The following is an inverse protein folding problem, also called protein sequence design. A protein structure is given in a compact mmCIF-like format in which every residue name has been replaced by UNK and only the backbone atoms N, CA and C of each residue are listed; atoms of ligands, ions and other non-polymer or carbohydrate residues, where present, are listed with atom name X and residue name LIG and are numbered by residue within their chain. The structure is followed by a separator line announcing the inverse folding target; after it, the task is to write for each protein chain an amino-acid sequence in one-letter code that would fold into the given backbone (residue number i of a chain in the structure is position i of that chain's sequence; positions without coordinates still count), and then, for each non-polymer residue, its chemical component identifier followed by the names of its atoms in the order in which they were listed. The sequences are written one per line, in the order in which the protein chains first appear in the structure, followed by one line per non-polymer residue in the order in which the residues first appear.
data_IF_168434983916
#
_entry.id   IF_168434983916
#
_cell.length_a   1.000
_cell.length_b   1.000
_cell.length_c   1.000
_cell.angle_alpha   90.00
_cell.angle_beta   90.00
_cell.angle_gamma   90.00
#
_symmetry.space_group_name_H-M   'P 1'
#
loop_
_entity.id
_entity.type
_entity.pdbx_description
1 polymer ?
#
# COMPACT_ATOMS: atom_id res chain seq x y z
N UNK A 1 23.04 2.27 3.62
CA UNK A 1 21.93 2.23 4.80
C UNK A 1 21.50 0.73 4.41
N UNK A 2 21.32 0.17 5.31
CA UNK A 2 21.00 -1.30 5.58
C UNK A 2 19.81 -1.28 6.29
N UNK A 3 18.77 -2.01 6.24
CA UNK A 3 17.74 -2.78 6.76
C UNK A 3 18.07 -3.84 7.20
N UNK A 4 17.95 -3.94 8.67
CA UNK A 4 18.77 -4.84 9.76
C UNK A 4 17.94 -5.70 9.90
N UNK A 5 17.64 -6.67 11.30
CA UNK A 5 16.60 -7.46 11.80
C UNK A 5 16.28 -6.75 12.93
N UNK A 6 17.42 -6.16 13.72
CA UNK A 6 17.09 -5.23 14.52
C UNK A 6 16.10 -4.12 14.54
N UNK A 7 15.97 -3.16 12.94
CA UNK A 7 14.91 -2.26 12.49
C UNK A 7 13.97 -3.05 12.33
N UNK A 8 13.42 -4.16 12.05
CA UNK A 8 12.41 -4.94 11.69
C UNK A 8 11.67 -5.24 13.30
N UNK A 9 12.36 -5.61 14.17
CA UNK A 9 12.23 -5.63 15.05
C UNK A 9 11.17 -4.26 16.31
N UNK A 10 11.99 -3.38 15.97
CA UNK A 10 11.70 -2.53 16.28
C UNK A 10 10.17 -1.77 15.80
N UNK A 11 10.25 -1.99 14.59
CA UNK A 11 9.41 -1.54 13.22
C UNK A 11 8.11 -2.58 13.77
N UNK A 12 7.68 -3.91 13.61
CA UNK A 12 7.00 -4.74 14.07
C UNK A 12 6.49 -4.56 15.61
N UNK A 13 7.41 -3.79 16.53
CA UNK A 13 6.73 -3.43 17.72
C UNK A 13 6.43 -2.05 17.86
N UNK A 14 6.75 -1.04 17.24
CA UNK A 14 6.32 0.04 16.79
C UNK A 14 4.66 0.25 15.99
N UNK A 15 4.57 -0.44 15.04
CA UNK A 15 3.77 -0.56 14.30
C UNK A 15 2.48 -1.73 15.04
N UNK A 16 2.70 -2.17 15.72
CA UNK A 16 1.48 -2.56 16.84
C UNK A 16 1.08 -1.60 17.85
N UNK A 17 1.74 -0.45 18.56
CA UNK A 17 1.79 -0.14 19.45
C UNK A 17 1.10 1.51 18.20
N UNK A 18 1.56 1.55 17.70
CA UNK A 18 1.12 2.63 16.45
C UNK A 18 -0.85 2.64 16.30
N UNK A 19 -0.93 1.28 15.80
CA UNK A 19 -2.22 0.43 15.55
C UNK A 19 -2.96 0.67 16.58
N UNK A 20 -3.01 0.33 17.90
CA UNK A 20 -3.72 0.84 18.83
C UNK A 20 -3.97 1.78 19.27
N UNK A 21 -3.00 2.56 19.17
CA UNK A 21 -3.48 4.38 19.19
C UNK A 21 -4.56 4.33 18.08
N UNK A 22 -4.56 4.17 16.48
CA UNK A 22 -5.23 4.86 16.00
C UNK A 22 -6.89 3.97 15.56
N UNK A 23 -6.45 2.49 16.59
CA UNK A 23 -8.05 1.97 16.85
C UNK A 23 -8.07 2.72 18.14
N UNK A 24 -7.73 3.52 19.11
CA UNK A 24 -8.09 3.91 20.04
C UNK A 24 -8.98 5.17 19.79
N UNK A 25 -8.40 6.45 18.53
CA UNK A 25 -8.63 7.40 18.23
C UNK A 25 -10.31 6.80 16.91
N UNK A 26 -9.76 5.56 16.70
CA UNK A 26 -11.27 5.15 15.58
C UNK A 26 -12.40 5.59 16.66
N UNK A 27 -12.29 4.84 17.67
CA UNK A 27 -13.24 4.03 19.03
C UNK A 27 -14.13 5.37 19.56
N UNK A 28 -13.03 6.96 19.72
CA UNK A 28 -13.63 7.92 20.09
C UNK A 28 -13.96 9.07 18.76
N UNK A 29 -15.18 8.82 18.54
CA UNK A 29 -16.27 9.30 17.57
C UNK A 29 -16.21 10.52 17.54
N UNK A 30 -16.70 11.05 18.71
CA UNK A 30 -16.81 12.33 19.51
C UNK A 30 -15.19 13.19 19.14
N UNK A 31 -14.40 12.63 18.91
CA UNK A 31 -12.78 13.58 19.12
C UNK A 31 -11.97 13.05 17.68
N UNK A 32 -13.22 12.40 16.50
CA UNK A 32 -11.89 12.02 15.44
C UNK A 32 -11.59 13.77 14.54
N UNK A 33 -12.09 14.67 14.78
CA UNK A 33 -11.86 16.16 14.23
C UNK A 33 -11.47 15.51 12.55
N UNK A 34 -12.59 15.03 11.96
CA UNK A 34 -12.60 15.04 10.33
C UNK A 34 -12.81 16.26 10.42
N UNK A 35 -11.90 16.92 9.09
CA UNK A 35 -11.38 18.29 8.24
C UNK A 35 -11.81 17.73 7.25
N UNK A 36 -11.39 18.61 6.04
CA UNK A 36 -11.95 18.23 4.43
C UNK A 36 -10.53 18.90 4.14
N UNK A 37 -9.49 18.55 3.21
CA UNK A 37 -8.64 18.63 2.91
C UNK A 37 -9.06 19.28 1.34
N UNK A 38 -8.14 20.14 0.38
CA UNK A 38 -8.35 21.07 -0.38
C UNK A 38 -9.46 20.25 -1.95
N UNK A 39 -8.59 19.35 -1.97
CA UNK A 39 -9.13 18.03 -2.89
C UNK A 39 -10.10 17.30 -2.71
N UNK A 40 -11.14 17.84 -1.45
CA UNK A 40 -11.97 16.94 -0.47
C UNK A 40 -11.61 15.58 -0.57
N UNK A 41 -10.84 15.26 0.13
CA UNK A 41 -10.65 14.34 1.04
C UNK A 41 -10.92 14.19 2.03
N UNK A 42 -11.22 13.49 3.22
CA UNK A 42 -11.12 13.52 4.25
C UNK A 42 -10.10 13.51 5.03
N UNK A 43 -9.58 14.39 6.20
CA UNK A 43 -8.36 14.48 7.33
C UNK A 43 -8.80 14.29 8.19
N UNK A 44 -8.43 13.16 8.94
CA UNK A 44 -8.77 12.85 10.87
C UNK A 44 -7.40 13.09 11.82
N UNK A 45 -7.88 13.31 12.98
CA UNK A 45 -6.91 13.58 14.16
C UNK A 45 -5.91 12.15 13.83
N UNK A 46 -6.45 10.76 13.26
CA UNK A 46 -5.95 9.86 13.71
C UNK A 46 -4.14 10.08 12.01
N UNK A 47 -4.61 10.49 11.17
CA UNK A 47 -3.88 10.59 10.07
C UNK A 47 -2.38 11.62 10.61
N UNK A 48 -2.67 13.00 11.18
CA UNK A 48 -1.88 13.90 11.77
C UNK A 48 -1.42 12.80 12.90
N UNK A 49 -2.04 12.25 13.74
CA UNK A 49 -0.95 11.15 14.86
C UNK A 49 0.21 10.19 14.23
N UNK A 50 -0.28 9.93 13.26
CA UNK A 50 0.07 8.28 12.87
C UNK A 50 1.42 9.00 11.77
N UNK A 51 1.45 10.25 11.00
CA UNK A 51 2.65 10.97 10.63
C UNK A 51 3.10 11.32 11.24
N UNK A 52 2.89 12.24 12.18
CA UNK A 52 4.41 12.32 13.72
C UNK A 52 4.85 11.35 14.09
N UNK A 53 3.57 10.23 14.64
CA UNK A 53 4.68 9.15 15.21
C UNK A 53 5.31 8.34 14.20
N UNK A 54 5.10 8.31 12.72
CA UNK A 54 6.00 7.81 11.48
C UNK A 54 6.81 8.42 11.77
N UNK A 55 7.13 9.58 11.35
CA UNK A 55 8.28 10.38 11.44
C UNK A 55 9.37 10.57 12.66
N UNK A 56 9.03 10.60 13.26
CA UNK A 56 9.70 10.96 14.98
C UNK A 56 10.11 9.39 14.92
N UNK A 57 10.08 8.03 14.61
CA UNK A 57 10.41 6.59 14.21
C UNK A 57 11.22 6.23 13.91
N UNK A 58 11.08 7.17 12.41
CA UNK A 58 11.96 6.97 11.29
C UNK A 58 13.50 7.74 11.65
N UNK A 59 13.07 9.27 12.29
CA UNK A 59 14.46 9.66 12.46
C UNK A 59 15.29 9.38 13.55
N UNK A 60 14.52 8.60 14.69
CA UNK A 60 15.76 7.94 15.77
C UNK A 60 16.23 6.80 15.12
N UNK A 61 16.08 6.41 14.32
CA UNK A 61 16.23 4.81 13.68
C UNK A 61 17.24 5.03 12.02
N UNK A 62 16.87 5.83 11.44
CA UNK A 62 17.78 6.29 10.23
C UNK A 62 18.69 7.48 10.38
N UNK A 63 18.94 7.87 9.18
CA UNK A 63 19.87 9.21 8.59
C UNK A 63 18.74 9.81 7.53
N UNK A 64 18.08 8.91 7.10
CA UNK A 64 17.41 9.59 5.59
C UNK A 64 16.35 10.78 6.06
N UNK A 65 16.53 12.01 6.03
CA UNK A 65 15.49 12.82 6.60
C UNK A 65 14.70 13.73 5.43
N UNK A 66 14.57 13.04 4.30
CA UNK A 66 13.63 13.30 3.16
C UNK A 66 12.49 11.88 3.12
N UNK A 67 11.59 13.37 2.93
CA UNK A 67 10.04 12.35 3.79
C UNK A 67 8.82 12.93 2.27
N UNK A 68 8.40 12.08 1.41
CA UNK A 68 6.97 12.56 0.99
C UNK A 68 5.92 11.73 1.66
N UNK A 69 5.02 12.79 2.45
CA UNK A 69 4.09 12.13 3.09
C UNK A 69 2.78 12.52 2.70
N UNK A 70 1.55 12.18 2.19
CA UNK A 70 0.08 12.59 2.55
C UNK A 70 -0.23 13.42 2.92
N UNK A 71 0.16 13.67 4.35
CA UNK A 71 -0.52 14.63 5.32
C UNK A 71 0.85 15.60 5.55
N UNK A 72 1.45 15.86 4.40
CA UNK A 72 3.10 16.86 4.64
C UNK A 72 2.50 18.12 3.19
N UNK A 73 2.76 19.30 3.74
CA UNK A 73 3.11 20.17 2.68
C UNK A 73 4.14 19.50 1.49
N UNK A 74 3.18 20.10 0.07
CA UNK A 74 3.84 19.82 -1.18
C UNK A 74 5.22 19.98 -1.04
N UNK A 75 6.45 19.37 -1.64
CA UNK A 75 7.47 19.97 -2.18
C UNK A 75 7.90 19.61 -3.23
N UNK A 76 8.26 20.90 -3.79
CA UNK A 76 8.32 21.02 -5.37
C UNK A 76 8.90 19.56 -6.08
N UNK A 77 9.06 19.47 -7.34
CA UNK A 77 9.94 18.43 -7.93
C UNK A 77 11.20 18.74 -7.73
N UNK A 78 11.40 20.22 -8.46
CA UNK A 78 13.15 20.62 -8.11
C UNK A 78 14.09 20.17 -6.56
N UNK A 79 13.49 20.34 -5.40
CA UNK A 79 14.01 20.21 -4.80
C UNK A 79 14.21 18.82 -3.78
N UNK A 80 13.25 17.52 -4.91
CA UNK A 80 13.14 16.15 -4.02
C UNK A 80 13.85 15.43 -5.68
N UNK A 81 14.22 16.13 -6.83
CA UNK A 81 14.36 15.22 -8.17
C UNK A 81 15.30 14.04 -7.93
N UNK A 82 16.34 14.80 -7.26
CA UNK A 82 17.87 14.36 -6.94
C UNK A 82 17.77 13.28 -5.45
N UNK A 83 16.91 13.01 -5.25
CA UNK A 83 16.95 12.39 -3.50
C UNK A 83 17.26 10.81 -4.21
N UNK A 84 18.53 10.65 -3.26
CA UNK A 84 18.93 9.10 -3.49
C UNK A 84 18.02 8.61 -2.47
N UNK A 85 17.66 8.67 -1.35
CA UNK A 85 16.69 8.37 -0.62
C UNK A 85 16.18 9.27 0.25
N UNK A 86 14.64 8.46 0.22
CA UNK A 86 13.50 8.98 0.75
C UNK A 86 12.41 8.22 1.39
N UNK A 87 11.44 8.33 2.51
CA UNK A 87 10.67 7.80 2.95
C UNK A 87 9.29 8.29 1.82
N UNK A 88 8.16 7.14 1.63
CA UNK A 88 7.18 7.26 0.87
C UNK A 88 6.48 6.88 2.00
N UNK A 89 5.46 7.93 2.85
CA UNK A 89 4.67 7.40 3.88
C UNK A 89 3.14 7.91 3.64
N UNK A 90 2.09 7.24 3.60
CA UNK A 90 0.43 7.19 3.93
C UNK A 90 0.24 6.54 5.70
N UNK A 91 -0.03 7.92 6.24
CA UNK A 91 -0.46 7.78 7.13
C UNK A 91 -1.59 6.58 8.16
N UNK A 92 -2.84 6.60 6.83
CA UNK A 92 -3.97 6.35 7.31
C UNK A 92 -4.42 6.08 5.41
N UNK A 93 -4.10 4.94 4.75
CA UNK A 93 -4.41 4.50 3.39
C UNK A 93 -6.42 4.60 4.14
N UNK A 94 -7.23 4.77 3.41
CA UNK A 94 -8.34 4.27 3.70
C UNK A 94 -9.01 5.28 4.40
N UNK A 95 -8.67 6.99 4.88
CA UNK A 95 -9.36 7.05 5.79
C UNK A 95 -10.90 7.35 5.84
N UNK A 96 -11.39 7.23 4.68
CA UNK A 96 -13.21 7.19 4.40
C UNK A 96 -13.20 5.90 5.44
N UNK A 97 -12.93 4.61 5.05
CA UNK A 97 -13.12 3.37 5.72
C UNK A 97 -12.87 3.48 7.02
N UNK A 98 -12.26 4.23 7.42
CA UNK A 98 -11.59 4.43 9.18
C UNK A 98 -12.65 5.28 9.42
N UNK A 99 -12.68 6.60 9.23
CA UNK A 99 -14.17 7.62 9.57
C UNK A 99 -15.44 6.34 10.15
N UNK A 100 -15.51 5.91 9.29
CA UNK A 100 -16.56 4.71 9.02
C UNK A 100 -17.24 3.86 10.44
N UNK A 101 -16.09 3.44 10.85
CA UNK A 101 -15.21 2.89 11.89
C UNK A 101 -15.14 1.11 11.35
N UNK A 102 -14.41 1.65 9.49
CA UNK A 102 -14.67 -0.45 8.56
C UNK A 102 -13.22 -0.59 9.24
N UNK A 103 -12.85 -1.63 8.54
CA UNK A 103 -11.88 -2.37 9.02
C UNK A 103 -10.31 -2.24 7.76
N UNK A 104 -10.45 -1.63 6.77
CA UNK A 104 -10.58 -1.62 5.72
C UNK A 104 -9.70 -0.37 5.88
N UNK A 105 -8.22 -0.05 6.23
CA UNK A 105 -7.30 0.49 6.56
C UNK A 105 -6.12 0.05 6.68
N UNK A 106 -5.15 1.04 6.14
CA UNK A 106 -3.48 0.65 6.56
C UNK A 106 -2.64 1.74 6.87
N UNK A 107 -1.25 1.63 7.23
CA UNK A 107 -0.40 2.31 7.32
C UNK A 107 0.58 2.04 6.47
N UNK A 108 0.73 2.80 5.73
CA UNK A 108 1.82 2.39 4.63
C UNK A 108 3.24 3.22 5.14
N UNK A 109 4.66 2.58 4.88
CA UNK A 109 5.73 3.20 5.01
C UNK A 109 6.86 2.81 3.80
N UNK A 110 7.34 3.34 2.95
CA UNK A 110 8.28 2.77 2.07
C UNK A 110 9.60 3.68 2.38
N UNK A 111 10.76 3.00 2.40
CA UNK A 111 11.92 3.46 2.02
C UNK A 111 12.17 3.49 0.15
N UNK A 112 12.44 4.21 -0.28
CA UNK A 112 12.35 4.41 -1.62
C UNK A 112 14.19 4.70 -1.84
N UNK A 113 15.12 4.08 -3.07
CA UNK A 113 16.19 4.33 -3.59
C UNK A 113 16.24 4.87 -4.98
N UNK A 114 16.12 6.14 -5.63
CA UNK A 114 15.95 6.73 -7.01
C UNK A 114 14.44 6.67 -6.69
N UNK A 115 14.16 6.00 -8.01
CA UNK A 115 12.81 5.54 -8.41
C UNK A 115 11.76 4.22 -7.81
N UNK A 116 12.54 3.52 -7.29
CA UNK A 116 12.41 2.35 -6.81
C UNK A 116 12.17 2.02 -5.17
N UNK A 117 11.30 1.22 -4.62
CA UNK A 117 11.20 0.79 -3.64
C UNK A 117 12.23 -0.11 -3.26
N UNK A 118 13.17 0.05 -1.90
CA UNK A 118 13.83 -1.00 -1.78
C UNK A 118 13.53 -1.89 -0.24
N UNK A 119 12.37 -1.00 0.36
CA UNK A 119 11.93 -2.02 2.20
C UNK A 119 9.98 -1.26 1.83
N UNK A 120 9.51 -1.63 1.96
CA UNK A 120 8.04 -1.74 2.37
C UNK A 120 7.39 -2.33 4.11
N UNK A 121 6.52 -1.33 4.35
CA UNK A 121 5.90 -1.88 5.73
C UNK A 121 4.30 -1.54 5.26
N UNK A 122 3.38 -2.70 5.23
CA UNK A 122 1.63 -2.11 6.20
C UNK A 122 1.26 -2.83 6.84
N UNK A 123 0.90 -2.00 7.69
CA UNK A 123 0.55 -2.23 8.89
C UNK A 123 -1.34 -2.13 8.75
N UNK A 124 -2.09 -3.21 9.11
CA UNK A 124 -3.11 -3.42 9.24
C UNK A 124 -4.25 -3.31 10.73
N UNK A 125 -3.96 -2.17 11.31
CA UNK A 125 -4.41 -2.10 12.75
C UNK A 125 -5.88 -3.46 12.82
N UNK A 126 -6.99 -3.18 12.40
CA UNK A 126 -8.24 -3.22 12.38
C UNK A 126 -8.34 -5.30 12.50
N UNK A 127 -7.25 -5.93 11.91
CA UNK A 127 -7.07 -6.99 11.68
C UNK A 127 -5.49 -7.75 12.38
N UNK A 128 -4.96 -6.93 13.37
CA UNK A 128 -3.68 -7.52 14.15
C UNK A 128 -2.53 -7.47 13.01
N UNK A 129 -2.44 -7.10 11.64
CA UNK A 129 -1.91 -7.56 10.68
C UNK A 129 -0.67 -6.83 10.44
N UNK A 130 0.40 -7.16 9.79
CA UNK A 130 2.08 -6.27 9.89
C UNK A 130 2.46 -7.45 8.42
N UNK A 131 2.82 -6.20 7.80
CA UNK A 131 3.36 -6.90 6.33
C UNK A 131 4.56 -5.92 6.16
N UNK A 132 5.50 -6.70 5.52
CA UNK A 132 6.84 -5.87 5.37
C UNK A 132 7.68 -6.68 4.20
N UNK A 133 8.61 -6.22 3.19
CA UNK A 133 9.18 -6.41 2.34
C UNK A 133 10.69 -5.86 2.17
N UNK A 134 11.65 -6.59 1.84
CA UNK A 134 13.39 -5.75 1.94
C UNK A 134 13.76 -6.29 0.71
N UNK A 135 14.04 -5.35 -0.52
CA UNK A 135 14.55 -6.11 -1.61
C UNK A 135 15.65 -7.23 -1.54
N UNK A 136 14.89 -8.14 -2.45
CA UNK A 136 16.27 -9.44 -2.41
C UNK A 136 15.88 -10.18 -1.48
N UNK A 137 15.39 -10.19 0.04
CA UNK A 137 15.28 -11.00 0.95
C UNK A 137 13.58 -11.69 1.35
N UNK A 138 12.68 -11.30 0.33
CA UNK A 138 11.25 -12.14 0.48
C UNK A 138 10.27 -10.71 1.40
N UNK A 139 8.95 -11.25 1.25
CA UNK A 139 7.77 -10.42 2.05
C UNK A 139 7.58 -11.51 3.00
N UNK A 140 7.04 -10.70 4.33
CA UNK A 140 6.43 -11.50 5.40
C UNK A 140 5.25 -10.81 5.81
N UNK A 141 4.34 -11.61 6.94
CA UNK A 141 3.50 -11.59 7.44
C UNK A 141 3.63 -11.76 9.09
N UNK A 142 3.66 -10.86 9.41
CA UNK A 142 3.98 -11.10 10.83
C UNK A 142 5.24 -12.16 11.24
N UNK A 143 6.11 -11.59 10.68
CA UNK A 143 7.22 -12.29 10.41
C UNK A 143 7.50 -13.35 10.06
N UNK A 144 6.45 -14.16 9.67
CA UNK A 144 6.31 -15.30 8.38
C UNK A 144 6.15 -15.15 6.88
N UNK A 145 7.18 -15.80 6.17
CA UNK A 145 7.62 -15.19 4.88
C UNK A 145 6.03 -15.95 3.96
N UNK A 146 5.46 -15.20 3.23
CA UNK A 146 4.61 -15.39 2.67
C UNK A 146 4.79 -15.42 0.62
N UNK A 147 4.21 -16.08 0.10
CA UNK A 147 4.63 -15.84 -1.38
C UNK A 147 2.74 -15.61 -1.59
N UNK A 148 2.97 -15.08 -2.92
CA UNK A 148 1.96 -15.06 -3.65
C UNK A 148 1.85 -16.58 -4.72
N UNK A 149 -0.13 -16.51 -4.79
CA UNK A 149 -0.43 -17.88 -5.19
C UNK A 149 1.36 -18.20 -6.45
N UNK A 150 1.73 -19.81 -6.33
CA UNK A 150 2.26 -19.62 -7.73
C UNK A 150 1.11 -20.33 -8.77
N UNK A 151 1.55 -19.76 -10.18
CA UNK A 151 0.23 -20.45 -11.21
C UNK A 151 0.24 -21.96 -11.34
N UNK A 152 -0.79 -22.42 -11.03
CA UNK A 152 -1.01 -23.63 -11.07
C UNK A 152 -2.87 -23.63 -11.20
N UNK A 153 -3.09 -22.77 -12.31
CA UNK A 153 -4.33 -22.68 -12.95
C UNK A 153 -5.29 -24.12 -12.74
N UNK A 154 -4.79 -24.74 -11.99
CA UNK A 154 -5.37 -26.22 -11.69
C UNK A 154 -7.43 -25.62 -11.47
N UNK A 155 -7.65 -24.15 -11.28
CA UNK A 155 -8.88 -24.44 -10.87
C UNK A 155 -9.18 -23.25 -11.51
N UNK A 156 -9.95 -23.36 -12.73
CA UNK A 156 -10.89 -22.20 -13.85
C UNK A 156 -11.18 -21.13 -12.63
N UNK A 157 -11.18 -20.68 -11.55
CA UNK A 157 -11.24 -19.61 -10.51
C UNK A 157 -10.06 -18.68 -10.34
N UNK A 158 -10.84 -17.60 -11.17
CA UNK A 158 -9.54 -16.40 -10.70
C UNK A 158 -10.22 -15.09 -9.96
N UNK A 159 -9.90 -15.44 -8.28
CA UNK A 159 -9.99 -14.10 -7.64
C UNK A 159 -9.65 -12.94 -7.83
N UNK A 160 -10.72 -12.08 -8.10
CA UNK A 160 -9.78 -10.35 -8.78
C UNK A 160 -10.23 -9.44 -7.15
N UNK A 161 -9.35 -9.00 -6.48
CA UNK A 161 -9.47 -7.92 -6.05
C UNK A 161 -9.81 -6.52 -6.40
N UNK A 162 -10.86 -5.84 -5.60
CA UNK A 162 -11.49 -4.80 -6.95
C UNK A 162 -11.70 -3.84 -5.37
N UNK A 163 -11.67 -2.25 -5.71
CA UNK A 163 -12.01 -1.43 -4.34
C UNK A 163 -14.03 -1.53 -4.83
N UNK A 164 -14.48 -1.76 -3.05
CA UNK A 164 -16.12 -1.78 -3.20
C UNK A 164 -16.31 -0.02 -3.50
N UNK A 165 -15.91 0.96 -3.47
CA UNK A 165 -16.78 2.30 -4.01
C UNK A 165 -16.10 3.03 -5.03
N UNK A 166 -15.02 2.80 -5.72
CA UNK A 166 -14.76 2.93 -7.02
C UNK A 166 -14.55 1.80 -8.49
N UNK A 167 -15.44 1.25 -8.45
CA UNK A 167 -16.24 0.81 -9.32
C UNK A 167 -16.09 1.30 -10.40
N UNK A 168 -15.32 1.71 -11.35
CA UNK A 168 -15.48 2.24 -13.10
C UNK A 168 -15.72 1.13 -14.10
N UNK A 169 -16.21 1.42 -15.44
CA UNK A 169 -15.84 0.81 -16.88
C UNK A 169 -15.09 0.71 -17.30
N UNK A 170 -13.77 1.28 -16.61
CA UNK A 170 -12.70 0.53 -17.10
C UNK A 170 -12.20 -0.64 -15.83
N UNK A 171 -12.46 -0.75 -14.67
CA UNK A 171 -12.47 -1.78 -13.67
C UNK A 171 -13.20 -3.08 -14.18
N UNK A 172 -14.50 -2.67 -14.69
CA UNK A 172 -15.84 -3.73 -14.80
C UNK A 172 -15.29 -4.70 -16.19
N UNK A 173 -14.95 -3.28 -17.33
CA UNK A 173 -14.56 -3.89 -18.76
C UNK A 173 -13.51 -4.94 -18.46
N UNK A 174 -12.65 -4.61 -17.96
CA UNK A 174 -11.20 -5.58 -17.92
C UNK A 174 -11.62 -6.97 -16.88
N UNK A 175 -12.32 -6.84 -16.10
CA UNK A 175 -12.57 -7.80 -15.39
C UNK A 175 -14.01 -8.59 -16.35
N UNK A 176 -14.83 -7.94 -16.69
CA UNK A 176 -15.47 -9.07 -17.53
C UNK A 176 -14.62 -9.74 -19.05
N UNK A 177 -13.88 -9.05 -19.42
CA UNK A 177 -12.99 -9.74 -20.34
C UNK A 177 -12.09 -10.71 -19.69
N UNK A 178 -11.71 -10.92 -18.21
CA UNK A 178 -10.98 -12.04 -17.54
C UNK A 178 -12.09 -13.27 -17.55
N UNK A 179 -13.43 -12.71 -17.54
CA UNK A 179 -14.58 -13.88 -17.16
C UNK A 179 -14.69 -14.64 -18.58
N UNK A 180 -14.43 -14.15 -19.84
CA UNK A 180 -14.56 -14.97 -20.91
C UNK A 180 -13.80 -16.29 -21.08
N UNK A 181 -12.62 -16.28 -20.39
CA UNK A 181 -12.10 -17.30 -20.06
C UNK A 181 -11.25 -18.25 -18.66
N UNK A 182 -12.05 -17.28 -17.34
CA UNK A 182 -12.06 -17.65 -16.09
C UNK A 182 -13.66 -17.40 -15.30
N UNK A 183 -13.84 -18.16 -14.57
CA UNK A 183 -14.61 -18.45 -13.26
C UNK A 183 -14.19 -17.23 -12.46
N UNK A 184 -14.50 -15.50 -12.65
CA UNK A 184 -14.25 -14.65 -11.98
C UNK A 184 -15.14 -14.70 -10.67
N UNK A 185 -14.12 -14.89 -9.20
CA UNK A 185 -14.50 -14.46 -8.05
C UNK A 185 -14.21 -13.00 -7.00
N UNK A 186 -15.26 -12.13 -7.04
CA UNK A 186 -14.71 -10.72 -6.87
C UNK A 186 -14.64 -10.25 -5.63
N UNK A 187 -13.77 -10.54 -4.96
CA UNK A 187 -13.13 -9.74 -3.69
C UNK A 187 -12.91 -7.93 -3.63
N UNK A 188 -14.22 -7.95 -2.31
CA UNK A 188 -14.44 -6.27 -2.24
C UNK A 188 -13.65 -5.88 -0.87
N UNK A 189 -12.31 -5.14 -0.84
CA UNK A 189 -11.47 -5.03 -0.33
C UNK A 189 -10.82 -3.33 -0.02
N UNK A 190 -10.80 -2.64 1.18
CA UNK A 190 -10.17 -1.42 0.59
C UNK A 190 -9.01 -1.40 0.92
N UNK A 191 -8.52 -0.11 0.66
CA UNK A 191 -6.88 0.35 1.13
C UNK A 191 -5.88 -0.79 0.50
N UNK A 192 -4.28 -0.54 0.55
CA UNK A 192 -3.78 -1.27 0.27
C UNK A 192 -3.64 -2.48 0.62
N UNK A 193 -4.89 -3.74 1.26
CA UNK A 193 -5.03 -4.83 2.04
C UNK A 193 -5.33 -5.29 0.33
N UNK A 194 -5.43 -4.85 -0.64
CA UNK A 194 -5.25 -6.04 -1.99
C UNK A 194 -4.37 -5.98 -2.71
N UNK A 195 -3.18 -5.17 -2.02
CA UNK A 195 -1.94 -5.69 -2.77
C UNK A 195 -1.47 -7.10 -1.45
N UNK A 196 -1.63 -7.18 -0.04
CA UNK A 196 -1.45 -7.90 0.67
C UNK A 196 -2.36 -8.80 0.50
N UNK A 197 -3.25 -9.26 0.32
CA UNK A 197 -4.13 -10.54 -0.12
C UNK A 197 -3.23 -10.80 -1.41
N UNK A 198 -3.06 -10.29 -2.39
CA UNK A 198 -2.04 -11.21 -3.48
C UNK A 198 -0.80 -11.65 -2.85
N UNK A 199 0.01 -10.76 -2.22
CA UNK A 199 1.18 -11.15 -1.49
C UNK A 199 0.95 -12.48 -0.84
N UNK A 200 -0.63 -12.50 -0.02
CA UNK A 200 -0.33 -13.92 0.70
C UNK A 200 -0.73 -15.23 -0.49
N UNK A 201 -1.26 -15.08 -1.18
CA UNK A 201 -2.17 -16.00 -2.37
C UNK A 201 -3.45 -15.99 -2.08
N UNK A 202 -3.95 -15.28 -1.89
CA UNK A 202 -5.80 -15.26 -1.57
C UNK A 202 -6.20 -14.46 -2.42
N UNK A 203 -5.69 -13.86 -3.30
CA UNK A 203 -6.22 -13.04 -4.69
C UNK A 203 -5.31 -13.22 -5.66
N UNK A 204 -5.46 -13.20 -7.12
CA UNK A 204 -4.78 -13.50 -8.19
C UNK A 204 -4.27 -11.96 -9.03
N UNK A 205 -5.39 -11.35 -8.87
CA UNK A 205 -5.38 -10.15 -10.23
C UNK A 205 -6.12 -8.80 -8.86
N UNK A 206 -5.31 -7.87 -9.41
CA UNK A 206 -5.83 -6.26 -8.73
C UNK A 206 -5.71 -5.65 -9.63
N UNK A 207 -6.29 -5.40 -10.74
CA UNK A 207 -6.55 -3.86 -11.86
C UNK A 207 -6.87 -2.65 -11.07
N UNK A 208 -6.38 -1.75 -11.17
CA UNK A 208 -6.53 -0.50 -10.81
C UNK A 208 -6.75 0.75 -11.99
N UNK A 209 -7.62 1.11 -12.37
CA UNK A 209 -8.08 1.96 -13.29
C UNK A 209 -8.70 3.12 -12.64
N UNK A 210 -8.36 3.74 -11.29
CA UNK A 210 -9.07 4.77 -10.62
C UNK A 210 -7.68 5.57 -9.68
N UNK A 211 -7.65 7.22 -9.47
CA UNK A 211 -6.43 7.53 -9.37
C UNK A 211 -5.97 6.99 -8.11
N UNK A 212 -4.46 6.79 -8.08
CA UNK A 212 -3.67 6.75 -6.78
C UNK A 212 -2.78 7.47 -6.25
N UNK A 213 -2.11 8.01 -5.57
CA UNK A 213 -0.81 8.49 -5.18
C UNK A 213 0.09 7.50 -5.04
N UNK A 214 1.19 8.19 -5.08
CA UNK A 214 2.48 6.85 -5.18
C UNK A 214 2.67 6.69 -3.57
N UNK A 215 2.21 7.04 -2.30
CA UNK A 215 2.63 6.68 -1.17
C UNK A 215 0.99 5.62 -0.97
N UNK A 216 0.28 5.24 -1.77
CA UNK A 216 -0.71 4.54 -1.48
C UNK A 216 -0.19 3.10 -2.04
N UNK A 217 1.01 3.18 -3.20
CA UNK A 217 1.40 2.14 -3.80
C UNK A 217 2.84 1.51 -3.41
N UNK A 218 3.52 2.12 -3.00
CA UNK A 218 5.34 2.23 -2.58
C UNK A 218 5.70 0.64 -1.93
N UNK A 219 4.78 0.82 -0.87
CA UNK A 219 5.04 0.13 -0.11
C UNK A 219 4.62 -1.20 0.19
N UNK A 220 3.21 -1.24 -0.46
CA UNK A 220 2.43 -2.53 -1.19
C UNK A 220 2.97 -3.17 -1.92
N UNK A 221 3.58 -2.59 -3.14
CA UNK A 221 4.23 -2.88 -3.88
C UNK A 221 5.60 -3.99 -3.50
N UNK A 222 6.49 -3.37 -3.37
CA UNK A 222 7.71 -4.28 -2.77
C UNK A 222 7.19 -5.47 -2.22
N UNK A 223 6.23 -5.46 -1.31
CA UNK A 223 6.09 -6.95 -0.50
C UNK A 223 5.20 -7.41 -1.70
N UNK A 224 4.44 -6.83 -3.03
CA UNK A 224 3.61 -8.28 -3.63
C UNK A 224 4.37 -8.73 -4.55
N UNK A 225 5.81 -7.66 -4.80
CA UNK A 225 6.91 -7.96 -5.92
C UNK A 225 7.47 -9.24 -4.93
N UNK A 226 8.53 -9.17 -3.35
CA UNK A 226 9.06 -9.67 -2.71
C UNK A 226 8.17 -11.19 -2.48
N UNK A 227 7.13 -11.35 -2.86
CA UNK A 227 6.29 -12.45 -2.37
C UNK A 227 5.91 -13.22 -3.98
N UNK A 228 6.51 -12.64 -5.34
CA UNK A 228 6.55 -13.34 -6.32
C UNK A 228 5.35 -12.70 -7.37
N UNK A 229 4.57 -11.61 -7.20
CA UNK A 229 3.79 -10.88 -7.67
C UNK A 229 4.04 -10.03 -8.91
N UNK A 230 3.81 -9.60 -9.68
CA UNK A 230 4.02 -8.69 -10.65
C UNK A 230 3.43 -7.18 -10.75
N UNK A 231 3.84 -6.21 -10.31
CA UNK A 231 3.13 -4.77 -10.49
C UNK A 231 3.69 -3.88 -11.75
N UNK A 232 2.77 -3.89 -12.51
CA UNK A 232 2.98 -3.07 -13.62
C UNK A 232 2.11 -2.26 -14.32
N UNK A 233 2.53 -0.90 -14.98
CA UNK A 233 1.56 -0.13 -15.21
C UNK A 233 0.71 -0.72 -16.34
N UNK A 234 -0.56 -0.29 -16.64
CA UNK A 234 -1.82 -1.05 -17.24
C UNK A 234 -1.66 -1.57 -18.87
N UNK A 235 -0.73 -0.01 -19.36
CA UNK A 235 -0.71 0.39 -20.66
C UNK A 235 0.28 0.09 -21.53
N UNK A 236 1.28 0.13 -20.52
CA UNK A 236 2.86 -0.25 -21.26
C UNK A 236 3.77 -1.32 -20.47
N UNK A 237 2.82 -2.18 -19.58
CA UNK A 237 3.56 -2.98 -18.94
C UNK A 237 4.77 -2.84 -18.10
N UNK A 238 5.27 -1.53 -17.98
CA UNK A 238 6.71 -1.19 -17.24
C UNK A 238 6.02 -0.90 -15.28
N UNK A 239 7.48 -0.90 -14.81
CA UNK A 239 7.03 -1.22 -13.56
C UNK A 239 6.86 0.22 -13.44
N UNK A 240 6.05 0.18 -12.20
CA UNK A 240 5.34 1.43 -11.20
C UNK A 240 6.84 2.38 -10.71
N UNK A 241 6.63 3.58 -10.72
CA UNK A 241 8.32 4.54 -10.45
C UNK A 241 7.90 5.49 -9.46
N UNK A 242 8.98 6.03 -8.75
CA UNK A 242 8.89 6.54 -7.65
C UNK A 242 9.41 7.71 -7.53
N UNK A 243 8.50 9.07 -7.18
CA UNK A 243 9.38 9.76 -6.98
C UNK A 243 9.22 10.86 -8.74
N UNK A 244 8.06 11.03 -9.25
CA UNK A 244 7.72 11.18 -10.15
C UNK A 244 7.45 13.08 -9.95
N UNK A 245 7.84 14.11 -10.95
CA UNK A 245 7.18 15.69 -11.00
C UNK A 245 5.82 15.36 -10.92
N UNK A 246 4.62 14.23 -11.25
CA UNK A 246 3.19 14.39 -11.10
C UNK A 246 3.46 13.10 -10.26
N UNK A 247 2.95 13.13 -8.58
CA UNK A 247 3.02 11.91 -7.33
C UNK A 247 2.09 10.84 -7.80
N UNK A 248 1.09 11.40 -8.76
CA UNK A 248 -0.28 10.28 -8.95
C UNK A 248 0.38 9.15 -9.93
N UNK A 249 -0.33 8.34 -9.90
CA UNK A 249 -0.20 7.29 -10.78
C UNK A 249 -0.70 6.83 -11.51
N UNK A 250 -0.10 6.29 -12.62
CA UNK A 250 -0.71 5.87 -13.60
C UNK A 250 -1.61 4.31 -13.39
N UNK A 251 -2.71 4.07 -14.45
CA UNK A 251 -3.11 2.90 -14.21
C UNK A 251 -2.40 1.99 -13.80
N UNK A 252 -3.13 0.85 -13.13
CA UNK A 252 -1.62 -0.15 -12.82
C UNK A 252 -2.87 -1.68 -12.99
N UNK A 253 -2.05 -2.98 -12.74
CA UNK A 253 -2.22 -4.38 -12.39
C UNK A 253 -0.81 -4.97 -11.77
N UNK A 254 -1.71 -5.48 -10.12
CA UNK A 254 -1.46 -6.33 -9.53
C UNK A 254 -1.45 -7.88 -9.98
N UNK A 255 -0.68 -8.79 -10.59
CA UNK A 255 -0.96 -9.97 -10.65
C UNK A 255 0.59 -11.11 -10.26
N UNK A 256 -0.19 -12.44 -10.11
CA UNK A 256 0.28 -13.58 -9.57
C UNK A 256 0.63 -14.66 -11.04
N UNK A 257 0.14 -13.85 -12.16
CA UNK A 257 0.08 -14.82 -13.20
C UNK A 257 0.81 -14.46 -14.42
N UNK A 258 1.34 -14.94 -15.28
CA UNK A 258 1.46 -14.73 -16.44
C UNK A 258 0.59 -14.63 -17.65
N UNK A 259 -0.90 -14.19 -17.05
CA UNK A 259 -2.49 -14.49 -17.59
C UNK A 259 -2.01 -12.92 -18.37
N UNK A 260 -0.99 -11.87 -18.54
CA UNK A 260 -1.35 -10.89 -19.62
C UNK A 260 -0.46 -10.67 -20.29
N UNK A 261 0.53 -11.97 -20.82
CA UNK A 261 1.09 -11.78 -21.71
C UNK A 261 0.99 -12.32 -22.78
#
# INVERSE_FOLDING_TARGET
MQINKTFIDKLLVFGKELGQEVLEIQLDKSNLDVQTKKDDSPLSKADLHSNKRIRTFLSENFDVQNYISEEDKEISYEDRENWEYYWLIDPIDGTKEFIKGGSDFCINIALCKGNSPIFGYVGCPALGDQYYAIEGRGAFKNSERIFCNSNNFDSNILNVVASKSHMNDETKNFIDNLSDSFEVELLNVGSSLKFCMLAEGKADVYPRFGPTMEWDTCAPQIIAEESGADVFVADSLAPLTYNKENLLNPFFIVTNTTLIH
#
